data_IF_776767613701
#
_entry.id   IF_776767613701
#
_cell.length_a   1.000
_cell.length_b   1.000
_cell.length_c   1.000
_cell.angle_alpha   90.00
_cell.angle_beta   90.00
_cell.angle_gamma   90.00
#
_symmetry.space_group_name_H-M   'P 1'
#
loop_
_entity.id
_entity.type
_entity.pdbx_description
1 polymer ?
#
# COMPACT_ATOMS: atom_id res chain seq x y z
N UNK A 1 -79.68 -68.01 2.27
CA UNK A 1 -80.42 -66.62 2.82
C UNK A 1 -79.51 -65.88 3.20
N UNK A 2 -78.99 -64.51 3.17
CA UNK A 2 -78.35 -63.74 3.75
C UNK A 2 -77.10 -63.49 3.53
N UNK A 3 -76.44 -62.38 2.75
CA UNK A 3 -75.51 -61.71 2.20
C UNK A 3 -75.29 -60.76 3.48
N UNK A 4 -73.66 -61.23 3.57
CA UNK A 4 -72.74 -60.11 4.50
C UNK A 4 -71.49 -59.52 3.85
N UNK A 5 -71.62 -58.18 3.26
CA UNK A 5 -70.85 -57.36 3.22
C UNK A 5 -69.66 -57.07 3.64
N UNK A 6 -68.56 -57.20 3.39
CA UNK A 6 -67.37 -57.00 4.33
C UNK A 6 -66.47 -55.57 4.17
N UNK A 7 -66.56 -54.50 4.19
CA UNK A 7 -66.31 -53.18 3.52
C UNK A 7 -64.73 -53.32 3.92
N UNK A 8 -64.33 -52.72 3.02
CA UNK A 8 -62.54 -52.76 2.70
C UNK A 8 -62.74 -51.53 3.56
N UNK A 9 -62.19 -51.28 3.95
CA UNK A 9 -62.14 -49.35 4.60
C UNK A 9 -60.27 -49.34 4.49
N UNK A 10 -59.88 -48.89 3.25
CA UNK A 10 -58.36 -48.47 2.96
C UNK A 10 -57.88 -47.08 3.74
N UNK A 11 -57.32 -47.34 4.74
CA UNK A 11 -56.29 -46.63 5.48
C UNK A 11 -55.42 -45.73 4.83
N UNK A 12 -55.55 -44.48 4.36
CA UNK A 12 -54.70 -43.70 3.64
C UNK A 12 -53.61 -43.37 4.38
N UNK A 13 -52.29 -43.42 4.68
CA UNK A 13 -51.54 -43.15 5.67
C UNK A 13 -50.37 -41.89 4.79
N UNK A 14 -51.24 -40.55 4.81
CA UNK A 14 -50.27 -39.44 4.27
C UNK A 14 -49.26 -39.16 5.10
N UNK A 15 -47.93 -39.67 4.72
CA UNK A 15 -46.80 -39.02 5.25
C UNK A 15 -46.55 -37.70 4.53
N UNK A 16 -46.63 -36.86 5.59
CA UNK A 16 -46.40 -35.28 5.24
C UNK A 16 -44.96 -35.18 5.81
N UNK A 17 -44.11 -35.29 5.06
CA UNK A 17 -42.63 -34.72 5.23
C UNK A 17 -43.01 -33.77 5.15
N UNK A 18 -42.64 -32.84 6.47
CA UNK A 18 -41.78 -31.79 7.51
C UNK A 18 -40.88 -31.62 6.69
N UNK A 19 -40.40 -31.19 5.13
CA UNK A 19 -39.21 -30.26 4.75
C UNK A 19 -38.83 -28.98 6.35
N UNK A 20 -37.82 -30.05 7.31
CA UNK A 20 -37.07 -28.96 8.25
C UNK A 20 -36.17 -28.01 7.44
N UNK A 21 -36.52 -26.60 6.80
CA UNK A 21 -35.61 -25.89 5.98
C UNK A 21 -35.03 -25.71 7.64
N UNK A 22 -34.03 -26.08 7.79
CA UNK A 22 -32.63 -25.67 8.71
C UNK A 22 -32.71 -23.96 8.39
N UNK A 23 -32.95 -22.89 8.88
CA UNK A 23 -32.73 -21.64 8.55
C UNK A 23 -31.45 -21.38 9.81
N UNK A 24 -30.58 -21.63 8.81
CA UNK A 24 -28.83 -21.52 9.23
C UNK A 24 -28.90 -20.20 10.02
N UNK A 25 -28.67 -20.45 10.80
CA UNK A 25 -28.20 -19.37 11.58
C UNK A 25 -27.07 -18.43 10.92
N UNK A 26 -27.28 -17.51 11.19
CA UNK A 26 -26.24 -16.62 10.23
C UNK A 26 -25.57 -15.97 11.64
N UNK A 27 -23.87 -16.70 11.36
CA UNK A 27 -23.17 -16.14 12.64
C UNK A 27 -22.64 -15.07 11.83
N UNK A 28 -22.22 -13.83 12.98
CA UNK A 28 -21.80 -12.36 12.20
C UNK A 28 -20.65 -11.83 13.08
N UNK A 29 -19.82 -11.83 12.60
CA UNK A 29 -18.26 -11.54 13.25
C UNK A 29 -18.37 -9.79 12.71
N UNK A 30 -18.26 -9.23 14.09
CA UNK A 30 -18.28 -7.39 14.26
C UNK A 30 -16.47 -7.55 14.31
N UNK A 31 -16.45 -6.67 12.93
CA UNK A 31 -14.77 -5.96 12.64
C UNK A 31 -15.00 -4.51 12.68
N UNK A 32 -13.81 -4.23 13.02
CA UNK A 32 -13.50 -2.51 12.77
C UNK A 32 -12.68 -2.53 11.60
N UNK A 33 -13.08 -1.62 10.69
CA UNK A 33 -11.47 -1.43 9.73
C UNK A 33 -11.69 -0.17 9.93
N UNK A 34 -10.63 0.42 9.52
CA UNK A 34 -9.90 1.88 10.31
C UNK A 34 -8.83 2.12 9.39
N UNK A 35 -8.63 3.50 9.17
CA UNK A 35 -7.25 4.15 8.73
C UNK A 35 -6.78 5.57 9.46
N UNK A 36 -5.44 6.00 8.95
CA UNK A 36 -5.17 6.97 9.78
C UNK A 36 -5.38 8.00 8.85
N UNK A 37 -6.39 8.36 7.85
CA UNK A 37 -6.28 9.49 6.68
C UNK A 37 -8.00 9.53 6.17
N UNK A 38 -8.19 10.05 6.01
CA UNK A 38 -9.49 9.87 5.02
C UNK A 38 -9.65 9.17 4.11
N UNK A 39 -11.06 8.26 4.08
CA UNK A 39 -11.62 7.67 2.14
C UNK A 39 -11.03 8.12 1.52
N UNK A 40 -10.49 9.68 0.95
CA UNK A 40 -10.51 10.38 -0.02
C UNK A 40 -8.93 9.76 -0.78
N UNK A 41 -8.09 9.17 0.34
CA UNK A 41 -6.88 8.63 0.15
C UNK A 41 -7.30 7.07 -0.63
N UNK A 42 -6.82 7.00 -2.09
CA UNK A 42 -6.72 5.55 -2.32
C UNK A 42 -6.62 4.39 -1.83
N UNK A 43 -5.41 4.11 -0.89
CA UNK A 43 -5.24 3.25 -0.09
C UNK A 43 -6.07 3.11 1.11
N UNK A 44 -6.56 3.90 1.47
CA UNK A 44 -8.08 3.91 2.53
C UNK A 44 -9.38 3.76 2.03
N UNK A 45 -9.27 4.41 0.94
CA UNK A 45 -10.80 4.79 0.23
C UNK A 45 -11.19 3.18 -0.05
N UNK A 46 -10.51 2.76 -0.76
CA UNK A 46 -10.60 1.16 -1.36
C UNK A 46 -10.62 0.28 -0.12
N UNK A 47 -10.91 0.11 1.34
CA UNK A 47 -11.31 -0.61 1.96
C UNK A 47 -12.69 -0.08 1.90
N UNK A 48 -13.20 0.85 1.99
CA UNK A 48 -14.46 1.42 2.21
C UNK A 48 -15.54 0.81 0.77
N UNK A 49 -14.76 1.42 -0.08
CA UNK A 49 -15.73 0.79 -1.78
C UNK A 49 -15.34 -0.31 -2.40
N UNK A 50 -14.55 -1.57 -1.53
CA UNK A 50 -13.91 -2.65 -2.18
C UNK A 50 -14.55 -3.19 -1.22
N UNK A 51 -13.30 -3.29 0.13
CA UNK A 51 -13.51 -4.40 0.73
C UNK A 51 -14.42 -5.12 1.88
N UNK A 52 -14.95 -3.69 2.31
CA UNK A 52 -15.87 -3.54 2.96
C UNK A 52 -17.41 -4.52 2.63
N UNK A 53 -17.83 -3.37 1.26
CA UNK A 53 -19.06 -4.21 1.15
C UNK A 53 -18.64 -5.28 -0.29
N UNK A 54 -17.99 -5.63 -0.74
CA UNK A 54 -17.86 -6.86 -1.32
C UNK A 54 -17.35 -8.25 -0.59
N UNK A 55 -16.86 -8.10 0.53
CA UNK A 55 -16.42 -9.08 1.58
C UNK A 55 -17.99 -9.90 2.07
N UNK A 56 -19.03 -9.45 2.11
CA UNK A 56 -20.65 -9.87 2.30
C UNK A 56 -20.94 -10.17 0.48
N UNK A 57 -21.23 -9.36 -0.23
CA UNK A 57 -21.65 -9.74 -1.03
C UNK A 57 -20.79 -11.54 -1.80
N UNK A 58 -19.39 -11.82 -1.78
CA UNK A 58 -18.67 -12.78 -1.75
C UNK A 58 -19.18 -13.60 -0.95
N UNK A 59 -19.21 -13.62 0.39
CA UNK A 59 -19.94 -14.50 1.40
C UNK A 59 -21.74 -15.39 0.93
N UNK A 60 -22.08 -14.28 0.90
CA UNK A 60 -23.11 -14.84 -0.07
C UNK A 60 -23.87 -15.23 -1.33
N UNK A 61 -22.56 -14.61 -2.19
CA UNK A 61 -22.38 -15.88 -3.35
C UNK A 61 -21.82 -17.09 -3.54
N UNK A 62 -21.05 -17.25 -2.25
CA UNK A 62 -20.46 -18.59 -1.49
C UNK A 62 -21.82 -19.68 -1.29
N UNK A 63 -22.96 -19.04 -1.00
CA UNK A 63 -24.15 -19.53 0.23
C UNK A 63 -23.41 -20.16 1.48
N UNK A 64 -22.27 -18.75 2.47
CA UNK A 64 -22.39 -18.74 3.43
C UNK A 64 -23.17 -18.47 4.56
N UNK A 65 -23.32 -19.46 5.51
CA UNK A 65 -23.72 -18.98 7.00
C UNK A 65 -23.30 -17.51 7.71
N UNK A 66 -22.13 -17.37 6.85
CA UNK A 66 -21.27 -16.00 7.78
C UNK A 66 -21.51 -15.17 7.58
N UNK A 67 -21.74 -13.73 8.48
CA UNK A 67 -21.66 -12.37 7.49
C UNK A 67 -20.63 -11.83 8.61
N UNK A 68 -19.84 -10.76 7.84
CA UNK A 68 -19.22 -9.33 8.71
C UNK A 68 -20.21 -7.76 8.52
N UNK A 69 -20.32 -7.62 10.48
CA UNK A 69 -20.96 -6.63 10.71
C UNK A 69 -19.96 -5.94 10.79
N UNK A 70 -19.19 -4.73 9.65
CA UNK A 70 -18.14 -3.63 9.68
C UNK A 70 -18.82 -2.46 10.53
N UNK A 71 -17.96 -1.96 11.21
CA UNK A 71 -17.47 -0.25 11.57
C UNK A 71 -16.37 -0.11 11.10
N UNK A 72 -16.59 1.13 10.35
CA UNK A 72 -15.83 1.57 9.75
C UNK A 72 -15.36 3.38 10.58
N UNK A 73 -14.28 3.58 10.65
CA UNK A 73 -13.45 4.35 11.47
C UNK A 73 -12.24 5.03 10.58
N UNK A 74 -12.65 6.12 10.01
CA UNK A 74 -11.51 6.79 8.90
C UNK A 74 -11.19 7.56 9.30
N UNK A 75 -10.46 8.79 8.36
CA UNK A 75 -9.38 10.00 8.83
C UNK A 75 -8.97 10.50 10.33
N UNK A 76 -8.26 9.00 10.88
CA UNK A 76 -7.39 9.43 12.03
C UNK A 76 -7.95 9.41 13.19
N UNK A 77 -9.77 8.50 13.32
CA UNK A 77 -10.26 9.00 14.47
C UNK A 77 -9.96 8.04 15.38
N UNK A 78 -9.06 7.05 15.00
CA UNK A 78 -8.99 5.92 16.07
C UNK A 78 -7.07 6.40 16.32
N UNK A 79 -6.56 6.24 15.28
CA UNK A 79 -5.05 6.24 15.05
C UNK A 79 -4.53 7.30 14.07
N UNK A 80 -3.51 7.96 14.10
CA UNK A 80 -2.86 8.44 13.47
C UNK A 80 -1.73 7.93 12.46
N UNK A 81 -1.19 8.19 11.72
CA UNK A 81 -0.08 7.72 11.23
C UNK A 81 1.22 6.31 11.69
N UNK A 82 1.90 7.32 12.29
CA UNK A 82 3.02 6.51 13.16
C UNK A 82 2.34 5.40 14.15
N UNK A 83 1.08 5.36 14.22
CA UNK A 83 0.41 4.73 15.19
C UNK A 83 0.25 3.50 14.49
N UNK A 84 -0.06 3.85 13.45
CA UNK A 84 -0.73 2.38 12.40
C UNK A 84 -0.62 1.17 12.37
N UNK A 85 0.77 0.55 13.33
CA UNK A 85 1.32 -0.90 13.28
C UNK A 85 0.72 -0.94 14.45
N UNK A 86 1.05 -0.20 15.83
CA UNK A 86 0.39 -0.54 16.61
C UNK A 86 -0.78 -0.65 17.26
N UNK A 87 -2.07 0.11 16.26
CA UNK A 87 -3.05 0.41 16.33
C UNK A 87 -3.76 -1.08 16.00
N UNK A 88 -3.28 -1.86 14.92
CA UNK A 88 -3.55 -2.79 14.30
C UNK A 88 -2.79 -4.07 15.70
N UNK A 89 -1.76 -4.00 15.90
CA UNK A 89 -0.90 -5.23 16.77
C UNK A 89 -2.38 -5.00 17.97
N UNK A 90 -2.07 -4.19 19.07
CA UNK A 90 -2.96 -4.12 19.96
C UNK A 90 -4.65 -4.70 19.39
N UNK A 91 -5.50 -4.67 18.49
CA UNK A 91 -6.41 -4.79 17.83
C UNK A 91 -7.64 -3.37 18.67
N UNK A 92 -6.84 -2.54 18.53
CA UNK A 92 -7.56 -1.26 18.39
C UNK A 92 -8.70 -1.01 17.05
N UNK A 93 -8.02 -1.77 15.96
CA UNK A 93 -8.73 -2.04 15.09
C UNK A 93 -8.59 -3.32 14.12
N UNK A 94 -9.46 -4.44 14.16
CA UNK A 94 -9.29 -5.29 13.33
C UNK A 94 -8.62 -5.59 11.98
N UNK A 95 -8.77 -4.96 10.91
CA UNK A 95 -8.17 -4.60 9.68
C UNK A 95 -7.66 -2.94 9.55
N UNK A 96 -6.82 -2.82 8.98
CA UNK A 96 -6.19 -1.31 8.61
C UNK A 96 -5.02 -1.30 8.45
N UNK A 97 -4.80 0.07 7.36
CA UNK A 97 -4.10 0.11 6.32
C UNK A 97 -2.94 0.94 7.30
N UNK A 98 -1.68 -0.33 7.45
CA UNK A 98 -0.14 0.06 8.14
C UNK A 98 0.95 0.70 7.30
N UNK A 99 1.25 1.65 7.40
CA UNK A 99 2.52 2.44 6.83
C UNK A 99 3.60 2.08 7.03
N UNK A 100 4.21 0.98 6.40
CA UNK A 100 5.50 0.29 6.64
C UNK A 100 6.64 1.33 6.93
N UNK A 101 6.35 2.58 5.83
CA UNK A 101 7.71 3.45 5.87
C UNK A 101 7.68 4.20 6.97
N UNK A 102 7.11 4.43 7.80
CA UNK A 102 7.45 4.87 9.17
C UNK A 102 8.17 3.37 10.18
N UNK A 103 8.09 2.42 9.65
CA UNK A 103 8.35 1.15 10.86
C UNK A 103 9.69 0.86 10.31
N UNK A 104 10.92 1.94 9.98
CA UNK A 104 12.12 1.49 9.54
C UNK A 104 13.04 0.78 10.64
N UNK A 105 12.60 0.99 11.73
CA UNK A 105 13.15 0.10 13.00
C UNK A 105 13.05 -1.69 13.09
N UNK A 106 10.87 -1.54 13.34
CA UNK A 106 10.50 -2.39 13.48
C UNK A 106 10.34 -3.84 12.17
N UNK A 107 10.24 -3.37 11.18
CA UNK A 107 9.96 -3.74 9.74
C UNK A 107 10.89 -3.09 8.62
N UNK A 108 12.55 -3.05 8.80
CA UNK A 108 13.37 -2.80 7.75
C UNK A 108 13.20 -3.27 6.34
N UNK A 109 12.73 -4.62 6.39
CA UNK A 109 12.66 -5.42 4.61
C UNK A 109 11.49 -4.75 4.27
N UNK A 110 10.56 -4.33 4.75
CA UNK A 110 9.75 -3.84 3.80
C UNK A 110 9.92 -2.54 2.88
N UNK A 111 11.16 -2.14 3.24
CA UNK A 111 11.58 -0.76 2.91
C UNK A 111 12.57 -0.56 1.71
N UNK A 112 12.62 -1.94 1.12
CA UNK A 112 13.25 -1.90 0.55
C UNK A 112 13.62 -1.06 -0.89
N UNK A 113 12.30 -0.98 -1.53
CA UNK A 113 12.52 -0.09 -2.87
C UNK A 113 12.69 1.15 -2.01
N UNK A 114 13.02 2.26 -1.38
CA UNK A 114 13.16 3.00 -0.64
C UNK A 114 15.03 3.10 -0.63
N UNK A 115 15.44 2.11 -0.70
CA UNK A 115 16.76 2.02 -0.98
C UNK A 115 16.96 1.74 -2.06
N UNK A 116 16.33 1.32 -3.26
CA UNK A 116 16.65 1.05 -4.73
C UNK A 116 16.00 2.07 -5.75
N UNK A 117 16.21 3.35 -5.51
CA UNK A 117 15.31 3.91 -6.48
C UNK A 117 15.78 4.02 -8.17
N UNK A 118 14.92 4.32 -8.65
CA UNK A 118 15.05 3.87 -10.33
C UNK A 118 14.76 2.59 -10.33
N UNK A 119 14.15 1.82 -9.81
CA UNK A 119 14.09 0.61 -10.32
C UNK A 119 12.63 0.67 -11.57
N UNK A 120 11.58 0.82 -11.19
CA UNK A 120 10.16 1.17 -11.73
C UNK A 120 9.47 2.10 -11.67
N UNK A 121 8.81 2.81 -12.57
CA UNK A 121 7.30 3.56 -12.18
C UNK A 121 6.36 2.70 -12.55
N UNK A 122 6.06 1.30 -12.75
CA UNK A 122 5.14 0.84 -12.87
C UNK A 122 4.83 0.50 -11.66
N UNK A 123 3.49 0.79 -10.70
CA UNK A 123 3.00 0.68 -9.59
C UNK A 123 2.17 -0.65 -9.58
N UNK A 124 1.49 -0.98 -10.53
CA UNK A 124 0.66 -1.98 -10.66
C UNK A 124 1.86 -3.53 -10.51
N UNK A 125 2.76 -3.42 -11.50
CA UNK A 125 4.01 -4.60 -11.03
C UNK A 125 4.35 -4.16 -9.88
N UNK A 126 4.75 -3.70 -9.05
CA UNK A 126 5.27 -3.02 -8.06
C UNK A 126 4.42 -3.77 -7.29
N UNK A 127 3.32 -3.49 -6.71
CA UNK A 127 2.32 -3.99 -5.83
C UNK A 127 1.71 -5.58 -6.19
N UNK A 128 1.70 -6.19 -7.41
CA UNK A 128 2.09 -7.89 -7.57
C UNK A 128 3.21 -8.57 -7.28
N UNK A 129 4.19 -7.63 -7.74
CA UNK A 129 5.76 -8.62 -6.68
C UNK A 129 5.72 -8.56 -5.10
N UNK A 130 5.51 -7.26 -4.66
CA UNK A 130 5.23 -7.32 -3.29
C UNK A 130 4.35 -8.49 -2.90
N UNK A 131 3.14 -8.71 -3.33
CA UNK A 131 2.44 -9.54 -3.41
C UNK A 131 3.10 -11.13 -3.28
N UNK A 132 3.34 -10.87 -4.52
CA UNK A 132 4.13 -11.96 -4.77
C UNK A 132 5.32 -12.72 -3.38
N UNK A 133 6.50 -11.50 -3.01
CA UNK A 133 7.41 -11.68 -2.00
C UNK A 133 6.68 -12.34 -1.44
N UNK A 134 6.05 -11.46 -0.44
CA UNK A 134 5.20 -11.83 0.80
C UNK A 134 4.99 -13.40 0.83
N UNK A 135 4.09 -13.57 -0.12
CA UNK A 135 3.94 -15.61 -0.22
C UNK A 135 5.40 -16.06 -0.40
N UNK A 136 6.02 -15.82 -1.09
CA UNK A 136 7.03 -16.84 -1.42
C UNK A 136 8.72 -16.63 -0.58
N UNK A 137 8.51 -15.34 -0.18
CA UNK A 137 9.43 -15.19 1.41
C UNK A 137 8.90 -15.04 2.35
N UNK A 138 8.98 -16.47 3.84
CA UNK A 138 8.39 -16.11 4.61
C UNK A 138 9.26 -15.05 5.65
N UNK A 139 10.75 -14.51 5.60
CA UNK A 139 11.14 -13.33 5.96
C UNK A 139 10.21 -12.64 6.26
N UNK A 140 9.49 -11.90 4.99
CA UNK A 140 8.61 -10.83 4.63
C UNK A 140 7.16 -10.72 5.19
N UNK A 141 6.83 -11.55 5.30
CA UNK A 141 5.47 -12.30 6.13
C UNK A 141 5.88 -12.38 7.52
N UNK A 142 7.08 -12.99 7.89
CA UNK A 142 7.38 -12.83 9.64
C UNK A 142 7.47 -11.17 10.31
N UNK A 143 7.61 -10.54 9.31
CA UNK A 143 7.64 -9.00 9.65
C UNK A 143 6.51 -8.49 10.38
N UNK A 144 5.58 -8.77 9.74
CA UNK A 144 4.18 -8.79 10.05
C UNK A 144 3.72 -9.47 10.71
N UNK A 145 3.71 -11.22 11.02
CA UNK A 145 3.54 -11.88 12.22
C UNK A 145 3.86 -11.69 13.39
N UNK A 146 5.68 -11.09 13.43
CA UNK A 146 6.26 -10.64 14.49
C UNK A 146 5.58 -9.26 15.06
N UNK A 147 4.54 -8.59 14.38
CA UNK A 147 4.17 -7.51 14.75
C UNK A 147 2.34 -7.73 15.09
N UNK A 148 2.07 -9.07 15.15
CA UNK A 148 0.47 -9.73 15.25
C UNK A 148 -0.33 -9.30 14.31
N UNK A 149 0.19 -9.28 13.03
CA UNK A 149 -0.63 -8.84 11.57
C UNK A 149 -0.20 -9.82 11.07
N UNK A 150 -1.03 -9.88 9.65
CA UNK A 150 -1.18 -10.37 8.60
C UNK A 150 -1.27 -9.96 7.48
N UNK A 151 -0.44 -9.29 6.65
CA UNK A 151 -1.13 -8.42 5.24
C UNK A 151 -1.96 -9.57 4.19
N UNK A 152 -2.72 -8.46 4.20
CA UNK A 152 -4.14 -8.99 3.54
C UNK A 152 -3.54 -8.48 1.53
N UNK A 153 -2.88 -7.68 1.56
CA UNK A 153 -3.01 -6.86 0.37
C UNK A 153 -2.25 -5.81 0.27
N UNK A 154 -1.08 -5.80 -0.80
CA UNK A 154 -0.01 -4.94 -0.83
C UNK A 154 -0.12 -3.17 -1.23
N UNK A 155 0.50 -2.40 -0.79
CA UNK A 155 0.09 -1.02 -1.18
C UNK A 155 1.11 -0.45 -1.52
N UNK A 156 1.05 0.69 -2.34
CA UNK A 156 2.04 1.62 -2.89
C UNK A 156 1.85 2.48 -3.15
N UNK A 157 2.86 4.06 -3.70
CA UNK A 157 2.65 4.87 -4.13
C UNK A 157 3.93 5.12 -5.46
N UNK A 158 2.66 6.16 -6.54
CA UNK A 158 3.50 6.27 -7.85
C UNK A 158 4.79 6.57 -7.89
N UNK A 159 5.70 6.89 -8.55
CA UNK A 159 6.74 7.33 -8.64
C UNK A 159 7.18 8.89 -8.40
N UNK A 160 8.26 9.03 -7.72
CA UNK A 160 8.71 10.35 -6.79
C UNK A 160 8.83 11.27 -8.13
N UNK A 161 8.72 12.91 -7.78
CA UNK A 161 9.55 13.41 -8.61
C UNK A 161 9.77 14.98 -7.32
N UNK A 162 10.72 15.94 -8.44
CA UNK A 162 11.05 17.37 -7.68
C UNK A 162 9.50 18.55 -8.24
N UNK A 163 9.13 18.79 -6.54
CA UNK A 163 8.59 19.96 -7.10
C UNK A 163 9.36 21.40 -6.31
N UNK A 164 9.89 22.56 -7.40
CA UNK A 164 10.86 23.37 -6.74
C UNK A 164 10.34 25.13 -6.66
N UNK A 165 11.22 25.75 -5.91
CA UNK A 165 10.66 27.49 -6.38
C UNK A 165 11.92 27.63 -7.53
N UNK A 166 12.16 27.05 -8.18
CA UNK A 166 13.03 27.21 -9.36
C UNK A 166 12.72 26.35 -10.27
N UNK A 167 13.50 26.44 -11.80
CA UNK A 167 13.67 25.39 -12.76
C UNK A 167 14.69 24.49 -12.33
N UNK A 168 14.70 22.91 -12.39
CA UNK A 168 15.61 21.96 -12.65
C UNK A 168 15.76 21.35 -13.80
N UNK A 169 16.49 21.94 -14.76
CA UNK A 169 17.09 20.86 -15.73
C UNK A 169 17.83 19.88 -15.89
N UNK A 170 19.15 20.24 -15.04
CA UNK A 170 20.65 19.39 -14.67
C UNK A 170 20.78 19.09 -13.26
N UNK A 171 21.17 17.79 -12.89
CA UNK A 171 21.35 17.92 -11.30
C UNK A 171 22.09 19.15 -10.44
N UNK A 172 22.84 19.58 -11.24
CA UNK A 172 23.85 20.87 -10.66
C UNK A 172 22.63 21.62 -10.41
N UNK A 173 22.07 21.88 -10.38
CA UNK A 173 20.53 22.95 -10.15
C UNK A 173 20.23 22.63 -9.01
N UNK A 174 20.51 21.35 -8.12
CA UNK A 174 20.34 21.13 -6.72
C UNK A 174 21.32 21.60 -5.73
N UNK A 175 22.60 21.73 -6.61
CA UNK A 175 23.68 22.67 -5.70
C UNK A 175 23.29 23.37 -4.48
N UNK A 176 23.49 22.67 -3.40
CA UNK A 176 23.18 23.92 -1.97
C UNK A 176 22.06 23.93 -1.81
N UNK A 177 20.88 23.83 -2.32
CA UNK A 177 19.18 23.83 -2.24
C UNK A 177 18.88 22.83 -0.98
N UNK A 178 17.86 23.03 -0.51
CA UNK A 178 16.91 22.88 0.44
C UNK A 178 15.79 22.11 0.31
N UNK A 179 15.82 20.73 0.19
CA UNK A 179 15.04 19.56 -0.87
C UNK A 179 14.10 19.20 0.11
N UNK A 180 12.76 18.53 1.05
CA UNK A 180 11.93 18.28 1.72
C UNK A 180 12.19 17.13 1.10
N UNK A 181 11.84 15.68 1.90
CA UNK A 181 12.44 14.52 1.64
C UNK A 181 11.61 13.91 2.79
N UNK A 182 11.03 12.93 2.22
CA UNK A 182 9.87 12.49 3.98
C UNK A 182 11.17 10.62 3.83
N UNK A 183 11.70 10.39 4.83
CA UNK A 183 11.87 9.30 5.66
C UNK A 183 13.42 8.54 4.90
N UNK A 184 13.40 8.02 4.39
CA UNK A 184 14.74 7.39 3.91
C UNK A 184 14.90 7.83 2.37
N UNK A 185 14.10 8.40 1.55
CA UNK A 185 14.38 8.87 0.34
C UNK A 185 15.05 10.02 0.46
N UNK A 186 15.57 10.67 1.96
CA UNK A 186 16.32 11.92 2.18
C UNK A 186 17.71 11.24 1.15
N UNK A 187 18.31 9.77 1.50
CA UNK A 187 19.19 9.59 1.00
C UNK A 187 19.46 9.41 -0.48
N UNK A 188 18.03 9.63 -1.47
CA UNK A 188 18.13 10.13 -2.62
C UNK A 188 18.43 11.09 -3.27
N UNK A 189 18.57 12.39 -2.06
CA UNK A 189 19.82 13.38 -2.49
C UNK A 189 21.18 13.62 -2.61
N UNK A 190 21.89 12.19 -1.82
CA UNK A 190 23.08 12.10 -1.64
C UNK A 190 24.00 12.22 -2.71
N UNK A 191 24.86 12.94 -3.21
CA UNK A 191 25.41 13.00 -4.38
C UNK A 191 25.18 14.41 -4.89
N UNK A 192 24.13 14.54 -5.19
CA UNK A 192 23.37 15.72 -5.82
C UNK A 192 23.70 17.13 -5.36
N UNK A 193 24.37 17.69 -4.10
CA UNK A 193 24.93 18.74 -3.77
C UNK A 193 23.44 19.51 -3.21
N UNK A 194 22.37 19.14 -3.23
CA UNK A 194 20.81 19.01 -2.39
C UNK A 194 21.05 18.46 -0.88
N UNK A 195 20.82 19.58 0.09
CA UNK A 195 20.52 19.54 1.50
C UNK A 195 19.15 18.75 1.47
N UNK A 196 19.37 17.49 2.27
CA UNK A 196 18.09 17.45 3.05
C UNK A 196 17.55 17.93 3.80
N UNK A 197 16.09 17.78 3.76
CA UNK A 197 15.24 18.40 5.04
C UNK A 197 13.69 17.70 5.44
N UNK A 198 13.92 17.49 6.76
CA UNK A 198 12.98 16.49 6.75
C UNK A 198 11.52 17.24 6.81
N UNK A 199 10.76 16.46 6.65
CA UNK A 199 9.16 17.16 6.42
C UNK A 199 8.24 15.93 5.69
N UNK A 200 6.86 16.43 6.00
CA UNK A 200 5.84 15.45 5.39
C UNK A 200 4.13 16.47 4.83
N UNK A 201 3.70 15.12 3.95
CA UNK A 201 2.65 16.33 2.89
C UNK A 201 1.81 17.44 4.35
N UNK A 202 1.77 17.38 4.85
CA UNK A 202 0.80 18.18 6.41
C UNK A 202 1.65 19.33 6.56
N UNK A 203 3.02 19.26 6.07
CA UNK A 203 4.34 20.68 6.31
C UNK A 203 4.98 21.26 5.47
N UNK A 204 4.68 20.62 4.16
CA UNK A 204 5.40 20.79 3.00
C UNK A 204 4.77 21.81 2.32
N UNK A 205 3.68 22.51 2.53
CA UNK A 205 2.80 24.32 1.93
C UNK A 205 4.01 24.87 2.54
N UNK A 206 3.60 24.80 4.10
CA UNK A 206 4.13 25.79 5.20
C UNK A 206 5.73 26.15 4.76
N UNK A 207 6.60 24.82 4.63
CA UNK A 207 7.65 25.11 4.66
C UNK A 207 8.34 25.48 3.29
N UNK A 208 7.47 25.20 1.96
CA UNK A 208 8.15 26.28 0.73
C UNK A 208 7.73 27.41 1.24
N UNK A 209 6.41 28.07 1.39
CA UNK A 209 5.98 29.28 1.44
C UNK A 209 6.97 30.05 2.31
N UNK A 210 7.11 29.78 3.37
CA UNK A 210 8.19 30.48 4.28
C UNK A 210 9.28 30.66 4.16
N UNK A 211 9.91 29.43 2.63
CA UNK A 211 11.58 29.74 2.46
C UNK A 211 12.38 28.70 3.48
N UNK A 212 11.52 27.90 4.06
CA UNK A 212 12.44 27.39 4.92
C UNK A 212 12.81 26.11 4.06
N UNK A 213 12.23 25.43 2.65
CA UNK A 213 13.21 24.98 1.84
C UNK A 213 12.73 25.48 0.23
N UNK A 214 13.25 25.22 -0.19
CA UNK A 214 13.54 24.97 -2.06
C UNK A 214 12.94 24.61 -2.63
N UNK A 215 12.51 23.09 -2.20
CA UNK A 215 11.66 22.25 -3.35
C UNK A 215 11.74 21.13 -2.23
N UNK A 216 11.03 19.92 -2.86
CA UNK A 216 9.94 18.77 -2.17
C UNK A 216 10.74 17.72 -2.83
N UNK A 217 11.24 16.98 -2.64
CA UNK A 217 10.68 14.88 -3.43
C UNK A 217 8.73 14.73 -3.13
N UNK A 218 8.64 14.37 -3.57
CA UNK A 218 7.12 13.82 -3.50
C UNK A 218 6.62 13.14 -4.36
N UNK A 219 5.28 12.75 -4.50
CA UNK A 219 4.10 12.18 -5.50
C UNK A 219 3.15 12.60 -5.70
N UNK A 220 3.11 12.81 -7.01
CA UNK A 220 2.05 14.31 -7.31
C UNK A 220 0.65 14.28 -7.15
N UNK A 221 0.18 12.79 -7.22
CA UNK A 221 -0.91 12.44 -6.44
C UNK A 221 -1.03 13.25 -5.24
N UNK A 222 -0.33 13.17 -4.32
CA UNK A 222 -0.64 13.53 -2.65
C UNK A 222 -0.48 14.94 -2.88
N UNK A 223 0.71 15.35 -3.70
CA UNK A 223 1.39 17.19 -3.61
C UNK A 223 -0.61 18.18 -4.44
N UNK A 224 -0.88 17.59 -5.12
CA UNK A 224 -1.82 18.34 -5.86
C UNK A 224 -2.74 18.75 -4.93
N UNK A 225 -3.72 17.59 -3.50
CA UNK A 225 -4.53 18.06 -3.03
C UNK A 225 -3.97 18.95 -1.99
N UNK A 226 -2.82 19.54 -1.49
CA UNK A 226 -2.11 20.24 -0.79
C UNK A 226 -2.02 21.39 -1.28
N UNK A 227 -1.98 21.35 -2.73
CA UNK A 227 -1.49 22.54 -3.64
C UNK A 227 -0.31 23.07 -4.13
N UNK A 228 0.61 22.15 -3.46
CA UNK A 228 1.87 22.27 -3.75
C UNK A 228 2.40 23.06 -4.75
N UNK A 229 2.21 23.04 -6.18
CA UNK A 229 2.42 23.71 -7.44
C UNK A 229 2.35 25.02 -7.24
N UNK A 230 1.27 25.70 -5.91
CA UNK A 230 1.44 27.00 -5.87
C UNK A 230 2.25 27.64 -5.49
N UNK A 231 3.18 26.80 -4.76
CA UNK A 231 4.22 27.23 -3.93
C UNK A 231 5.54 26.87 -4.27
N UNK A 232 5.80 25.80 -4.65
CA UNK A 232 6.48 25.13 -5.93
C UNK A 232 6.00 24.96 -7.02
N UNK A 233 6.28 26.28 -8.22
CA UNK A 233 5.78 25.77 -9.37
C UNK A 233 6.40 24.63 -10.21
N UNK A 234 7.66 24.30 -10.14
CA UNK A 234 8.65 24.01 -11.34
C UNK A 234 8.33 22.39 -11.00
N UNK A 235 7.81 21.59 -11.80
CA UNK A 235 7.23 20.32 -11.72
C UNK A 235 8.29 19.39 -12.41
N UNK A 236 9.65 19.06 -11.87
CA UNK A 236 10.51 18.35 -12.56
C UNK A 236 10.16 16.67 -12.34
N UNK A 237 9.83 15.92 -13.68
CA UNK A 237 9.67 14.98 -13.50
C UNK A 237 10.87 13.79 -13.94
N UNK A 238 11.50 13.12 -12.80
CA UNK A 238 12.42 12.60 -12.16
C UNK A 238 12.53 11.51 -12.74
N UNK A 239 11.35 10.37 -11.99
CA UNK A 239 11.40 9.57 -12.51
C UNK A 239 11.71 8.28 -11.35
N UNK A 240 11.84 8.43 -9.92
CA UNK A 240 12.74 8.00 -9.03
C UNK A 240 12.38 6.48 -8.34
N UNK A 241 11.06 6.21 -9.04
CA UNK A 241 10.42 4.96 -8.80
C UNK A 241 9.23 5.44 -7.91
N UNK A 242 8.40 4.35 -8.39
CA UNK A 242 7.51 3.89 -7.41
C UNK A 242 7.64 3.16 -6.18
N UNK A 243 7.16 3.12 -5.21
CA UNK A 243 7.18 2.51 -3.42
C UNK A 243 6.91 1.94 -2.88
N UNK A 244 6.82 0.58 -2.33
CA UNK A 244 6.12 0.12 -1.75
C UNK A 244 5.95 0.55 -0.58
N UNK A 245 4.72 0.85 0.09
CA UNK A 245 4.35 1.93 1.33
C UNK A 245 4.02 1.51 2.39
N UNK A 246 3.04 0.05 2.03
CA UNK A 246 2.73 -0.80 3.04
C UNK A 246 1.44 -1.38 2.63
N UNK A 247 0.54 -1.57 3.27
CA UNK A 247 -0.21 -2.19 3.29
C UNK A 247 -1.27 -2.85 4.32
N UNK A 248 -2.86 -3.50 3.66
CA UNK A 248 -3.71 -3.95 3.94
C UNK A 248 -3.77 -4.84 5.00
N UNK A 249 -3.46 -4.73 6.40
CA UNK A 249 -3.56 -5.88 7.51
C UNK A 249 -4.76 -6.11 8.07
N UNK A 250 -4.20 -7.12 8.87
CA UNK A 250 -5.39 -7.81 9.93
C UNK A 250 -4.64 -8.23 11.22
N UNK A 251 -5.45 -8.20 12.62
CA UNK A 251 -4.83 -8.81 13.37
C UNK A 251 -4.57 -10.18 13.20
N UNK A 252 -3.82 -10.25 13.96
CA UNK A 252 -3.51 -12.08 14.13
C UNK A 252 -4.68 -12.60 15.09
N UNK A 253 -4.87 -12.08 15.90
CA UNK A 253 -6.31 -13.18 17.01
C UNK A 253 -7.15 -12.88 16.27
N UNK A 254 -8.05 -11.60 15.92
CA UNK A 254 -8.91 -11.51 14.83
C UNK A 254 -8.90 -12.75 13.20
N UNK A 255 -7.74 -12.59 13.28
CA UNK A 255 -7.70 -13.54 11.81
C UNK A 255 -7.73 -15.26 12.09
N UNK A 256 -7.23 -15.55 13.08
CA UNK A 256 -7.21 -16.98 13.96
C UNK A 256 -8.31 -17.46 14.72
N UNK A 257 -9.26 -16.40 14.46
CA UNK A 257 -10.80 -16.57 15.04
C UNK A 257 -11.94 -16.53 13.99
N UNK A 258 -11.55 -16.10 12.70
CA UNK A 258 -12.25 -15.78 11.85
C UNK A 258 -12.48 -17.58 10.89
N UNK A 259 -13.43 -17.72 10.53
CA UNK A 259 -13.58 -19.24 9.72
C UNK A 259 -13.10 -19.08 8.38
N UNK A 260 -12.86 -20.12 7.79
CA UNK A 260 -11.94 -20.62 6.31
C UNK A 260 -12.81 -19.43 5.12
N UNK A 261 -14.00 -19.63 5.18
CA UNK A 261 -14.60 -18.95 3.84
C UNK A 261 -14.51 -17.35 4.09
N UNK A 262 -14.45 -16.53 5.48
CA UNK A 262 -14.43 -15.19 5.42
C UNK A 262 -12.64 -14.84 5.41
N UNK A 263 -11.92 -15.69 5.54
CA UNK A 263 -10.41 -15.78 5.33
C UNK A 263 -10.46 -15.57 3.78
N UNK A 264 -10.74 -17.00 3.07
CA UNK A 264 -10.91 -16.71 1.72
C UNK A 264 -11.04 -15.42 0.84
N UNK A 265 -12.33 -15.03 1.63
CA UNK A 265 -12.99 -13.96 1.05
C UNK A 265 -11.80 -13.02 0.95
N UNK A 266 -11.40 -12.21 2.87
CA UNK A 266 -10.27 -11.66 2.83
C UNK A 266 -9.08 -11.63 2.16
N UNK A 267 -8.62 -13.16 2.02
CA UNK A 267 -7.46 -13.27 1.13
C UNK A 267 -7.85 -12.62 -0.33
N UNK A 268 -8.69 -12.92 -1.30
CA UNK A 268 -9.04 -12.63 -2.12
C UNK A 268 -9.03 -11.08 -2.97
N UNK A 269 -10.12 -10.51 -1.48
CA UNK A 269 -10.03 -9.06 -1.60
C UNK A 269 -8.80 -8.29 -1.50
N UNK A 270 -7.84 -8.76 -0.56
CA UNK A 270 -6.50 -8.60 -0.18
C UNK A 270 -5.68 -8.29 -1.85
N UNK A 271 -6.03 -8.96 -2.50
CA UNK A 271 -5.13 -8.94 -3.90
C UNK A 271 -5.87 -8.08 -4.52
N UNK A 272 -7.08 -8.21 -4.73
CA UNK A 272 -8.12 -6.69 -5.60
C UNK A 272 -7.90 -5.42 -4.74
N UNK A 273 -7.74 -5.38 -3.41
CA UNK A 273 -7.26 -4.36 -2.97
C UNK A 273 -6.41 -3.68 -3.39
N UNK A 274 -5.28 -4.56 -3.66
CA UNK A 274 -3.21 -4.10 -4.16
C UNK A 274 -3.69 -3.33 -5.34
N UNK A 275 -4.68 -4.41 -6.78
CA UNK A 275 -4.69 -3.75 -7.87
C UNK A 275 -5.42 -2.21 -7.42
N UNK A 276 -6.62 -2.13 -6.96
CA UNK A 276 -7.82 -1.47 -7.33
C UNK A 276 -6.90 0.07 -6.63
N UNK A 277 -5.99 -0.06 -5.75
CA UNK A 277 -5.49 0.84 -5.05
C UNK A 277 -4.37 1.37 -5.94
N UNK A 278 -3.47 0.74 -6.88
CA UNK A 278 -2.45 0.90 -8.25
C UNK A 278 -3.21 1.38 -8.92
N UNK A 279 -3.87 1.28 -9.77
CA UNK A 279 -5.06 1.90 -10.77
C UNK A 279 -5.56 3.08 -10.27
N UNK A 280 -6.05 3.50 -8.70
CA UNK A 280 -6.44 4.74 -8.39
C UNK A 280 -5.58 5.71 -8.04
N UNK A 281 -4.70 5.36 -7.87
CA UNK A 281 -3.10 6.35 -7.48
C UNK A 281 -2.29 6.60 -8.63
N UNK A 282 -2.76 6.02 -10.00
CA UNK A 282 -2.09 6.06 -11.36
C UNK A 282 -3.13 7.22 -11.47
N UNK A 283 -4.05 6.85 -11.62
CA UNK A 283 -5.09 7.75 -12.37
C UNK A 283 -5.17 8.97 -11.57
N UNK A 284 -5.17 9.18 -10.13
CA UNK A 284 -4.83 10.50 -9.89
C UNK A 284 -3.23 11.08 -9.95
N UNK A 285 -2.72 10.33 -10.11
CA UNK A 285 -1.41 10.85 -10.77
C UNK A 285 -1.42 11.62 -12.03
N UNK A 286 -2.30 11.04 -13.08
CA UNK A 286 -2.07 12.12 -14.18
C UNK A 286 -3.44 12.79 -14.49
N UNK A 287 -4.60 13.09 -13.17
CA UNK A 287 -4.84 14.01 -13.50
C UNK A 287 -4.61 15.39 -12.59
N UNK A 288 -3.68 15.08 -11.88
CA UNK A 288 -2.83 15.70 -10.46
C UNK A 288 -1.41 16.82 -11.35
N UNK A 289 -1.29 15.63 -12.55
CA UNK A 289 -0.03 16.10 -13.47
C UNK A 289 -0.99 17.39 -14.40
N UNK A 290 -2.13 17.07 -14.84
CA UNK A 290 -2.70 17.82 -16.13
C UNK A 290 -3.20 18.51 -15.11
N UNK A 291 -3.70 18.87 -13.84
CA UNK A 291 -4.62 19.79 -12.80
C UNK A 291 -3.41 20.89 -13.30
N UNK A 292 -2.47 20.82 -12.66
CA UNK A 292 -1.44 21.51 -12.21
C UNK A 292 -0.82 22.15 -13.10
N UNK A 293 -0.32 21.48 -14.63
CA UNK A 293 -0.42 22.58 -15.61
C UNK A 293 -1.19 23.55 -16.25
N UNK A 294 -2.75 23.13 -15.98
CA UNK A 294 -3.41 23.79 -16.02
C UNK A 294 -3.79 25.17 -15.35
N UNK A 295 -3.34 25.16 -13.98
CA UNK A 295 -2.76 25.64 -13.02
C UNK A 295 -1.60 26.34 -13.20
N UNK A 296 -1.38 26.67 -14.34
CA UNK A 296 0.31 27.36 -14.33
C UNK A 296 1.44 26.89 -14.17
N UNK A 297 2.06 25.78 -13.78
CA UNK A 297 2.72 24.96 -13.24
C UNK A 297 3.63 24.43 -14.31
N UNK A 298 5.20 24.73 -14.59
CA UNK A 298 5.32 24.39 -15.03
C UNK A 298 6.03 22.92 -15.28
N UNK A 299 5.52 22.10 -16.06
CA UNK A 299 6.13 21.16 -16.15
C UNK A 299 7.74 20.60 -16.70
N UNK A 300 8.64 19.96 -16.16
CA UNK A 300 9.88 20.04 -17.10
C UNK A 300 9.90 18.33 -16.71
N UNK A 301 10.83 17.84 -18.15
CA UNK A 301 10.82 16.58 -17.62
C UNK A 301 12.48 16.21 -17.92
N UNK A 302 13.07 15.83 -17.29
CA UNK A 302 14.40 15.46 -16.85
C UNK A 302 15.10 14.55 -17.81
N UNK A 303 16.16 14.95 -18.83
CA UNK A 303 16.73 13.97 -19.67
C UNK A 303 17.20 12.70 -19.23
N UNK A 304 17.43 11.86 -19.75
CA UNK A 304 17.81 10.45 -20.13
C UNK A 304 19.37 10.77 -19.24
N UNK A 305 20.28 11.70 -19.94
CA UNK A 305 21.67 12.01 -19.47
C UNK A 305 21.45 12.67 -17.99
N UNK A 306 20.53 13.25 -17.80
CA UNK A 306 20.56 13.78 -16.34
C UNK A 306 20.17 13.17 -14.94
N UNK A 307 19.17 11.99 -15.83
CA UNK A 307 19.01 10.95 -14.65
C UNK A 307 20.21 10.17 -15.06
N UNK A 308 20.77 9.77 -16.04
CA UNK A 308 22.03 8.62 -15.54
C UNK A 308 23.30 9.30 -14.55
N UNK A 309 23.59 10.92 -14.67
CA UNK A 309 24.19 11.25 -13.96
C UNK A 309 23.97 11.35 -12.14
N UNK A 310 22.09 11.34 -11.95
CA UNK A 310 21.96 11.67 -10.62
C UNK A 310 21.74 9.96 -10.42
N UNK A 311 21.86 8.90 -10.83
CA UNK A 311 21.83 7.45 -10.71
C UNK A 311 23.41 7.17 -10.65
N UNK A 312 24.49 8.09 -11.07
CA UNK A 312 26.16 7.87 -10.83
C UNK A 312 26.36 8.66 -9.68
N UNK A 313 25.53 9.71 -9.44
CA UNK A 313 25.85 10.19 -8.16
C UNK A 313 25.54 9.87 -6.59
N UNK A 314 24.56 8.93 -7.04
CA UNK A 314 24.41 7.92 -5.79
C UNK A 314 24.99 7.19 -4.93
N UNK A 315 25.33 7.20 -4.13
CA UNK A 315 26.26 5.83 -3.24
C UNK A 315 25.53 4.96 -3.22
N UNK A 316 26.12 3.66 -2.51
CA UNK A 316 25.50 2.59 -2.37
C UNK A 316 24.65 2.46 -1.07
N UNK A 317 23.73 3.17 -1.45
CA UNK A 317 22.43 3.10 -0.59
C UNK A 317 21.91 1.85 0.04
N UNK A 318 21.98 1.16 -1.20
CA UNK A 318 21.40 -0.46 -0.94
C UNK A 318 22.37 -0.70 -0.04
N UNK A 319 23.43 -1.09 -0.48
CA UNK A 319 24.35 -2.15 0.88
C UNK A 319 24.40 -1.47 2.00
N UNK A 320 24.50 -0.01 2.21
CA UNK A 320 24.64 0.68 3.66
C UNK A 320 23.15 -0.25 3.92
N UNK A 321 22.09 0.33 3.44
CA UNK A 321 20.68 -0.53 4.18
C UNK A 321 21.12 -1.66 4.68
N UNK A 322 21.45 -2.53 3.62
CA UNK A 322 21.67 -4.31 3.47
C UNK A 322 22.26 -4.40 5.13
N UNK A 323 23.54 -3.54 5.03
CA UNK A 323 24.53 -3.69 6.55
C UNK A 323 23.63 -3.11 7.76
N UNK A 324 22.69 -2.34 7.60
CA UNK A 324 22.68 -1.62 9.02
C UNK A 324 21.29 -2.78 9.29
N UNK A 325 20.70 -2.94 8.41
CA UNK A 325 19.42 -4.05 8.55
C UNK A 325 20.34 -5.45 9.34
N UNK A 326 21.27 -5.99 8.55
CA UNK A 326 21.78 -7.53 8.80
C UNK A 326 22.48 -7.27 10.12
N UNK A 327 23.30 -5.87 10.80
CA UNK A 327 23.77 -5.84 11.61
C UNK A 327 22.55 -6.03 13.30
N UNK A 328 21.57 -5.94 12.74
CA UNK A 328 20.33 -5.82 13.65
C UNK A 328 19.27 -7.23 13.36
N UNK A 329 20.13 -8.29 13.12
CA UNK A 329 19.54 -9.62 12.39
C UNK A 329 18.67 -9.66 11.52
N UNK A 330 18.49 -9.15 10.46
CA UNK A 330 17.29 -8.66 9.39
C UNK A 330 18.14 -9.02 8.11
N UNK A 331 17.84 -10.28 7.48
CA UNK A 331 17.71 -10.89 6.49
C UNK A 331 17.68 -9.73 5.04
N UNK A 332 18.55 -8.67 5.09
CA UNK A 332 18.41 -7.98 4.12
C UNK A 332 18.88 -7.70 2.55
N UNK A 333 20.10 -8.37 2.34
CA UNK A 333 20.73 -8.90 1.31
C UNK A 333 19.35 -10.40 0.42
N UNK A 334 19.26 -11.35 1.22
CA UNK A 334 18.39 -12.05 0.61
C UNK A 334 17.25 -11.51 -0.08
N UNK A 335 16.78 -10.33 0.94
CA UNK A 335 15.19 -9.75 0.26
C UNK A 335 15.65 -8.69 -0.94
N UNK A 336 16.66 -7.88 -0.84
CA UNK A 336 17.15 -6.93 -1.78
C UNK A 336 17.07 -7.73 -3.32
N UNK A 337 18.21 -8.88 -2.87
CA UNK A 337 18.82 -10.18 -3.77
C UNK A 337 16.73 -10.68 -4.71
N UNK A 338 16.52 -10.56 -3.45
CA UNK A 338 15.01 -11.39 -4.31
C UNK A 338 13.67 -10.00 -5.09
N UNK A 339 13.66 -9.31 -4.43
CA UNK A 339 12.91 -7.99 -5.01
C UNK A 339 14.02 -7.91 -6.55
N UNK A 340 15.13 -7.58 -6.65
CA UNK A 340 15.75 -7.05 -8.13
C UNK A 340 15.76 -8.50 -8.93
N UNK A 341 15.81 -9.63 -8.67
CA UNK A 341 15.19 -10.58 -9.51
C UNK A 341 14.19 -10.75 -9.70
N UNK A 342 13.15 -10.83 -9.10
CA UNK A 342 12.16 -10.76 -9.27
C UNK A 342 11.29 -10.04 -10.17
N UNK A 343 11.89 -8.60 -10.57
CA UNK A 343 11.42 -7.33 -11.11
C UNK A 343 12.07 -7.98 -12.71
N UNK A 344 13.06 -8.30 -12.58
CA UNK A 344 14.10 -9.04 -13.90
C UNK A 344 13.34 -10.35 -14.53
N UNK A 345 12.71 -11.11 -13.83
CA UNK A 345 11.80 -12.20 -14.48
C UNK A 345 10.36 -11.72 -14.79
N UNK A 346 9.71 -10.69 -14.72
CA UNK A 346 8.76 -9.74 -15.28
C UNK A 346 9.61 -8.76 -16.21
N UNK A 347 10.69 -8.82 -16.49
CA UNK A 347 10.92 -7.94 -18.08
C UNK A 347 11.34 -6.92 -17.41
N UNK A 348 11.95 -6.47 -16.11
CA UNK A 348 11.98 -5.07 -15.56
C UNK A 348 13.84 -5.14 -15.82
N UNK A 349 13.52 -3.76 -16.78
CA UNK A 349 15.17 -3.11 -16.36
C UNK A 349 15.79 -2.12 -15.73
N UNK A 350 16.13 -2.78 -14.37
CA UNK A 350 16.36 -1.18 -13.63
C UNK A 350 17.24 -0.64 -14.13
N UNK A 351 17.75 0.85 -14.17
CA UNK A 351 18.40 1.85 -14.73
C UNK A 351 19.73 1.85 -13.67
N UNK A 352 19.56 1.05 -12.53
CA UNK A 352 20.76 0.91 -11.54
C UNK A 352 20.75 -1.01 -11.29
N UNK A 353 21.50 -1.88 -10.89
CA UNK A 353 21.48 -2.97 -10.46
C UNK A 353 21.95 -2.53 -8.88
N UNK A 354 21.45 -2.65 -8.21
CA UNK A 354 21.16 -2.05 -6.48
C UNK A 354 21.96 -3.38 -6.16
N UNK A 355 21.59 -4.57 -6.49
CA UNK A 355 22.01 -6.02 -5.89
C UNK A 355 23.32 -7.00 -6.19
N UNK A 356 23.98 -5.53 -7.26
CA UNK A 356 25.42 -6.57 -8.08
C UNK A 356 26.41 -5.45 -6.86
N UNK A 357 27.35 -5.51 -6.67
CA UNK A 357 28.49 -4.82 -6.02
C UNK A 357 28.98 -4.20 -6.93
N UNK A 358 29.16 -2.90 -7.04
CA UNK A 358 30.35 -1.72 -7.72
C UNK A 358 31.37 -1.53 -7.18
#
# INVERSE_FOLDING_TARGET
>A
MRSSNKFLMQLFFSIFLLSLSTTGVTETFRLTAAGPQSANLPFIGVISTLVVPESNNRLQAMGSEHRIAWREAYGGSLYKWQDSLEAVDVGLTDIGWVGALWETSKMPLQNVTYYTPFVTDDLTLLVDLFNELHETRPVLAKAWDDQNQFLLGASGVETYHLMTTFPVTRIEDLEGRKILAPGPSATWLEGTGAVAVNGGLSTYYTQLNTGVADGVLTILSGAYPYRLHEVAPYVTLVGLGAQFHGGLSINKNTWERLPTDIRTVLLDLGKEYSQTVAEEVMERYHQALVSMQQEDATVITLSDIEKQKWIDALPDIAGRWVQSAENRGHPAREILIAYMTAFRARGGQPLRDWDLAR
#
